data_IF_046528284079
#
_entry.id   IF_046528284079
#
_cell.length_a   1.000
_cell.length_b   1.000
_cell.length_c   1.000
_cell.angle_alpha   90.00
_cell.angle_beta   90.00
_cell.angle_gamma   90.00
#
_symmetry.space_group_name_H-M   'P 1'
#
loop_
_entity.id
_entity.type
_entity.pdbx_description
1 polymer ?
#
# COMPACT_ATOMS: atom_id res chain seq x y z
N UNK A 1 3.40 43.91 3.55
CA UNK A 1 3.29 42.90 3.90
C UNK A 1 3.69 41.62 3.36
N UNK A 2 4.97 40.77 4.03
CA UNK A 2 5.74 39.80 3.77
C UNK A 2 5.40 39.21 2.58
N UNK A 3 6.08 39.23 1.68
CA UNK A 3 6.69 37.85 0.95
C UNK A 3 8.49 38.11 1.11
N UNK A 4 8.69 36.88 1.64
CA UNK A 4 9.90 36.59 2.23
C UNK A 4 10.55 36.51 1.14
N UNK A 5 11.83 36.99 0.34
CA UNK A 5 12.68 36.91 -0.16
C UNK A 5 13.83 35.97 0.54
N UNK A 6 13.47 34.94 1.33
CA UNK A 6 14.34 34.11 2.18
C UNK A 6 13.62 32.83 2.83
N UNK A 7 12.72 32.69 1.50
CA UNK A 7 11.97 30.64 1.46
C UNK A 7 13.35 30.15 1.07
N UNK A 8 14.29 29.35 2.22
CA UNK A 8 15.02 28.22 2.64
C UNK A 8 13.91 27.84 1.85
N UNK A 9 14.16 26.78 0.74
CA UNK A 9 14.01 25.50 -0.20
C UNK A 9 13.24 24.70 1.03
N UNK A 10 12.36 24.93 1.47
CA UNK A 10 11.42 23.66 2.33
C UNK A 10 11.38 22.28 1.37
N UNK A 11 12.47 21.47 2.19
CA UNK A 11 12.30 20.16 1.70
C UNK A 11 10.59 19.68 1.21
N UNK A 12 10.27 19.33 0.52
CA UNK A 12 8.95 18.86 0.57
C UNK A 12 8.46 17.42 0.09
N UNK A 13 8.28 16.80 1.67
CA UNK A 13 8.52 15.43 1.67
C UNK A 13 6.90 15.08 1.39
N UNK A 14 7.00 14.01 0.30
CA UNK A 14 5.74 13.24 -0.04
C UNK A 14 5.32 12.27 0.46
N UNK A 15 4.02 12.22 1.30
CA UNK A 15 3.28 10.59 1.69
C UNK A 15 2.16 10.15 1.11
N UNK A 16 2.67 8.92 1.27
CA UNK A 16 1.08 8.14 0.72
C UNK A 16 0.45 7.64 1.72
N UNK A 17 -0.89 7.54 1.99
CA UNK A 17 -2.11 6.89 2.71
C UNK A 17 -3.03 5.98 1.51
N UNK A 18 -3.05 4.79 1.96
CA UNK A 18 -4.20 4.15 1.24
C UNK A 18 -4.38 2.81 2.21
N UNK A 19 -4.60 1.99 1.81
CA UNK A 19 -5.09 0.38 2.47
C UNK A 19 -4.05 -0.43 2.05
N UNK A 20 -4.16 -1.60 2.30
CA UNK A 20 -3.25 -2.60 1.75
C UNK A 20 -3.70 -4.38 1.92
N UNK A 21 -3.39 -5.02 0.86
CA UNK A 21 -3.71 -6.64 0.91
C UNK A 21 -2.67 -7.43 0.80
N UNK A 22 -2.08 -7.61 2.38
CA UNK A 22 -0.69 -8.59 1.53
C UNK A 22 -1.28 -9.68 2.45
N UNK A 23 -0.76 -10.75 1.71
CA UNK A 23 -0.90 -12.37 2.14
C UNK A 23 0.57 -13.05 2.09
N UNK A 24 0.50 -14.04 2.70
CA UNK A 24 2.49 -14.85 2.62
C UNK A 24 2.33 -15.44 1.38
N UNK A 25 0.81 -16.22 0.84
CA UNK A 25 0.69 -16.79 -0.66
C UNK A 25 -0.13 -16.30 -1.27
N UNK A 26 -0.20 -16.99 -2.72
CA UNK A 26 -0.88 -16.33 -3.70
C UNK A 26 -2.52 -16.52 -3.79
N UNK A 27 -2.52 -17.91 -3.11
CA UNK A 27 -3.83 -18.76 -2.81
C UNK A 27 -4.79 -17.83 -1.74
N UNK A 28 -3.80 -17.27 -0.45
CA UNK A 28 -4.52 -16.96 0.38
C UNK A 28 -4.77 -15.34 -0.03
N UNK A 29 -4.16 -14.94 -0.74
CA UNK A 29 -3.87 -13.37 -0.99
C UNK A 29 -5.17 -13.49 -2.09
N UNK A 30 -5.72 -14.33 -2.83
CA UNK A 30 -7.27 -14.22 -4.05
C UNK A 30 -8.28 -13.86 -2.72
N UNK A 31 -8.10 -14.79 -1.30
CA UNK A 31 -9.28 -15.01 -0.68
C UNK A 31 -9.44 -13.27 -0.47
N UNK A 32 -8.11 -12.57 0.31
CA UNK A 32 -8.51 -11.10 0.54
C UNK A 32 -8.30 -10.21 -0.25
N UNK A 33 -8.12 -10.46 -1.29
CA UNK A 33 -8.44 -9.69 -2.83
C UNK A 33 -10.22 -9.48 -2.90
N UNK A 34 -10.72 -11.01 -3.00
CA UNK A 34 -11.88 -11.45 -3.33
C UNK A 34 -12.95 -10.81 -2.41
N UNK A 35 -12.96 -10.66 -0.91
CA UNK A 35 -13.75 -10.33 0.14
C UNK A 35 -13.26 -8.86 0.30
N UNK A 36 -12.40 -8.00 0.03
CA UNK A 36 -12.24 -6.84 -0.50
C UNK A 36 -13.08 -6.13 -1.22
N UNK A 37 -12.74 -6.78 -2.37
CA UNK A 37 -13.78 -6.19 -3.71
C UNK A 37 -15.08 -6.71 -3.09
N UNK A 38 -15.54 -7.46 -3.00
CA UNK A 38 -17.18 -7.65 -2.15
C UNK A 38 -17.47 -6.72 -1.23
N UNK A 39 -16.56 -5.99 -0.30
CA UNK A 39 -16.82 -5.25 0.60
C UNK A 39 -17.32 -3.39 -0.17
N UNK A 40 -16.25 -3.64 -1.01
CA UNK A 40 -16.48 -2.72 -2.50
C UNK A 40 -17.43 -2.39 -2.88
N UNK A 41 -18.28 -3.44 -3.48
CA UNK A 41 -18.88 -3.54 -4.68
C UNK A 41 -18.07 -3.71 -5.91
N UNK A 42 -17.08 -4.57 -5.90
CA UNK A 42 -16.39 -4.36 -7.32
C UNK A 42 -15.65 -5.40 -7.60
N UNK A 43 -16.76 -5.85 -8.87
CA UNK A 43 -16.36 -6.64 -9.70
C UNK A 43 -15.15 -7.30 -10.57
N UNK A 44 -15.39 -8.59 -11.31
CA UNK A 44 -13.94 -8.57 -11.67
C UNK A 44 -13.23 -10.17 -11.21
N UNK A 45 -13.10 -10.60 -12.14
CA UNK A 45 -11.45 -12.17 -11.38
C UNK A 45 -10.72 -11.09 -10.72
N UNK A 46 -9.91 -12.67 -10.18
CA UNK A 46 -8.88 -12.18 -9.05
C UNK A 46 -7.88 -11.21 -9.14
N UNK A 47 -6.99 -11.39 -10.66
CA UNK A 47 -5.95 -10.94 -11.43
C UNK A 47 -6.51 -9.55 -11.99
N UNK A 48 -7.56 -9.36 -12.57
CA UNK A 48 -7.97 -8.35 -13.13
C UNK A 48 -8.09 -6.94 -11.93
N UNK A 49 -8.84 -7.78 -10.82
CA UNK A 49 -8.91 -6.50 -9.43
C UNK A 49 -7.64 -6.90 -8.79
N UNK A 50 -6.84 -7.23 -8.50
CA UNK A 50 -5.00 -6.97 -8.32
C UNK A 50 -4.48 -5.99 -8.96
N UNK A 51 -4.63 -6.31 -10.37
CA UNK A 51 -4.13 -5.04 -11.44
C UNK A 51 -4.82 -4.05 -11.24
N UNK A 52 -6.39 -3.75 -10.76
CA UNK A 52 -6.68 -2.45 -11.27
C UNK A 52 -6.82 -2.17 -9.16
N UNK A 53 -6.37 -2.85 -8.34
CA UNK A 53 -6.50 -1.97 -7.11
C UNK A 53 -4.77 -1.40 -6.85
N UNK A 54 -3.96 -2.22 -7.90
CA UNK A 54 -2.10 -1.58 -8.06
C UNK A 54 -2.14 -0.51 -8.44
N UNK A 55 -3.17 -0.14 -9.64
CA UNK A 55 -3.07 0.93 -10.27
C UNK A 55 -3.36 2.23 -9.61
N UNK A 56 -4.67 2.16 -8.43
CA UNK A 56 -5.03 2.83 -7.52
C UNK A 56 -4.32 3.34 -6.82
N UNK A 57 -2.72 3.11 -6.77
CA UNK A 57 -1.51 2.76 -5.26
C UNK A 57 -1.70 1.91 -4.27
N UNK A 58 -3.00 1.44 -4.54
CA UNK A 58 -2.90 -0.22 -3.17
C UNK A 58 -2.28 -0.45 -3.07
N UNK A 59 -1.22 -1.22 -2.12
CA UNK A 59 -0.23 -2.19 -1.99
C UNK A 59 -0.46 -3.48 -2.15
N UNK A 60 -1.01 -4.36 -2.88
CA UNK A 60 -1.26 -5.48 -3.30
C UNK A 60 -0.64 -6.58 -3.50
N UNK A 61 -0.34 -7.63 -3.21
CA UNK A 61 0.60 -8.77 -3.30
C UNK A 61 0.75 -9.62 -2.40
N UNK A 62 1.88 -10.39 -2.26
CA UNK A 62 2.94 -11.29 -1.23
C UNK A 62 3.54 -10.09 -0.72
N UNK A 63 4.77 -10.53 0.12
CA UNK A 63 5.19 -9.61 1.29
C UNK A 63 6.93 -8.86 0.12
N UNK A 64 7.51 -10.10 -1.00
CA UNK A 64 8.00 -9.95 -1.90
C UNK A 64 7.25 -8.64 -2.96
N UNK A 65 6.26 -8.74 -3.95
CA UNK A 65 5.63 -7.98 -4.59
C UNK A 65 5.10 -6.34 -3.41
N UNK A 66 5.06 -6.60 -2.68
CA UNK A 66 5.05 -5.24 -1.19
C UNK A 66 6.08 -4.72 -1.63
N UNK A 67 7.43 -5.31 -1.24
CA UNK A 67 8.34 -4.67 -0.95
C UNK A 67 8.85 -4.15 -2.54
N UNK A 68 8.88 -5.03 -3.58
CA UNK A 68 8.93 -4.12 -4.77
C UNK A 68 8.10 -2.93 -4.65
N UNK A 69 6.50 -3.42 -4.68
CA UNK A 69 5.98 -1.77 -5.28
C UNK A 69 6.37 -0.54 -4.45
N UNK A 70 6.78 -0.70 -3.35
CA UNK A 70 7.13 0.25 -2.10
C UNK A 70 8.28 0.81 -2.38
N UNK A 71 9.34 0.26 -3.08
CA UNK A 71 10.78 0.47 -3.58
C UNK A 71 10.38 1.47 -5.04
N UNK A 72 9.57 1.50 -6.07
CA UNK A 72 9.31 2.08 -6.69
C UNK A 72 8.45 3.16 -6.77
N UNK A 73 7.66 3.14 -5.53
CA UNK A 73 7.28 4.43 -4.75
C UNK A 73 8.31 5.62 -4.45
N UNK A 74 9.09 4.79 -3.72
CA UNK A 74 10.47 5.76 -2.65
C UNK A 74 11.31 6.09 -4.12
N UNK A 75 11.54 5.53 -5.39
CA UNK A 75 11.87 5.96 -6.63
C UNK A 75 11.31 7.05 -7.16
N UNK A 76 9.89 6.79 -6.82
CA UNK A 76 9.36 8.12 -7.66
C UNK A 76 9.05 9.56 -6.79
N UNK A 77 10.12 9.22 -5.53
CA UNK A 77 10.13 10.35 -4.48
C UNK A 77 8.87 10.14 -3.12
N UNK A 78 8.35 9.07 -3.26
CA UNK A 78 7.70 8.90 -1.79
C UNK A 78 8.49 8.82 -1.03
N UNK A 79 8.11 10.01 0.35
CA UNK A 79 9.23 9.68 1.33
C UNK A 79 8.51 8.97 2.81
N UNK A 80 7.26 8.67 2.34
CA UNK A 80 6.57 8.09 3.99
C UNK A 80 5.14 7.42 2.99
N UNK A 81 4.99 6.34 4.18
CA UNK A 81 4.01 5.55 3.60
C UNK A 81 2.99 5.27 5.18
N UNK A 82 2.09 5.25 4.84
CA UNK A 82 0.48 5.89 5.84
C UNK A 82 -0.06 4.46 5.75
N UNK A 83 -0.34 3.06 6.18
CA UNK A 83 -1.24 1.92 6.15
C UNK A 83 -2.54 2.24 6.93
N UNK A 84 -3.33 2.58 6.05
CA UNK A 84 -4.36 2.01 6.54
C UNK A 84 -5.17 0.98 6.74
N UNK A 85 -5.31 0.51 7.97
CA UNK A 85 -5.84 -0.93 8.73
C UNK A 85 -7.11 -0.57 9.27
N UNK A 86 -8.03 -1.33 8.00
CA UNK A 86 -9.97 -0.94 7.56
C UNK A 86 -10.45 -2.29 9.23
N UNK A 87 -9.97 -3.24 8.88
CA UNK A 87 -10.44 -4.19 9.86
C UNK A 87 -9.24 -4.34 11.08
N UNK A 88 -9.64 -3.64 11.88
CA UNK A 88 -9.23 -3.75 13.72
C UNK A 88 -9.03 -4.95 13.93
N UNK A 89 -9.31 -6.14 13.49
CA UNK A 89 -9.64 -7.47 14.60
C UNK A 89 -9.37 -8.45 13.64
N UNK A 90 -8.46 -7.86 12.43
CA UNK A 90 -7.85 -8.85 11.54
C UNK A 90 -6.14 -8.62 11.57
N UNK A 91 -5.50 -9.11 13.17
CA UNK A 91 -4.43 -9.11 13.47
C UNK A 91 -3.62 -10.26 12.69
N UNK A 92 -4.03 -10.52 11.72
CA UNK A 92 -3.02 -11.68 10.62
C UNK A 92 -2.72 -10.46 9.86
N UNK A 93 -3.55 -9.66 9.19
CA UNK A 93 -2.99 -8.71 8.25
C UNK A 93 -1.92 -7.47 9.07
N UNK A 94 -2.06 -7.51 10.41
CA UNK A 94 -1.47 -6.09 10.79
C UNK A 94 0.34 -6.76 10.88
N UNK A 95 0.40 -8.69 11.03
CA UNK A 95 1.59 -9.23 11.21
C UNK A 95 2.05 -9.01 9.82
N UNK A 96 1.36 -9.44 8.73
CA UNK A 96 1.48 -9.34 7.51
C UNK A 96 2.42 -8.46 6.91
N UNK A 97 1.63 -6.92 7.04
CA UNK A 97 2.31 -5.45 7.14
C UNK A 97 3.29 -5.30 7.71
N UNK A 98 3.77 -5.68 9.10
CA UNK A 98 4.81 -5.45 9.83
C UNK A 98 5.93 -6.79 8.96
N UNK A 99 5.35 -7.54 8.72
CA UNK A 99 6.35 -8.94 8.89
C UNK A 99 7.27 -8.61 6.90
N UNK A 100 6.12 -7.77 6.28
CA UNK A 100 7.25 -7.40 5.24
C UNK A 100 7.56 -6.18 5.62
N UNK A 101 7.35 -5.20 6.18
CA UNK A 101 8.40 -4.02 6.42
C UNK A 101 9.61 -3.72 6.91
N UNK A 102 9.81 -5.23 7.62
CA UNK A 102 10.76 -5.59 8.48
C UNK A 102 12.13 -6.49 7.16
N UNK A 103 11.28 -6.83 6.15
CA UNK A 103 12.11 -7.60 5.12
C UNK A 103 12.53 -6.22 4.55
N UNK A 104 13.94 -6.14 4.35
CA UNK A 104 14.64 -4.96 3.95
C UNK A 104 14.45 -4.45 2.73
N UNK A 105 13.28 -3.26 2.96
CA UNK A 105 12.88 -2.38 2.09
C UNK A 105 14.13 -1.21 1.51
#
# INVERSE_FOLDING_TARGET
>A
RVFDSQRKQREVKISMMGPFIISEDKSSLGLKVAEFAQRRGLGGDTETLIQKLRERGITVGTPEDAVEQLKGWVELGVHGFMFQFINTSDTGALSSLVGTLKRKV
#
